data_IF_268624758199
#
_entry.id   IF_268624758199
#
_cell.length_a   1.000
_cell.length_b   1.000
_cell.length_c   1.000
_cell.angle_alpha   90.00
_cell.angle_beta   90.00
_cell.angle_gamma   90.00
#
_symmetry.space_group_name_H-M   'P 1'
#
loop_
_entity.id
_entity.type
_entity.pdbx_description
1 polymer ?
#
# COMPACT_ATOMS: atom_id res chain seq x y z
N UNK A 1 -17.03 20.98 28.42
CA UNK A 1 -16.90 20.79 27.39
C UNK A 1 -18.20 19.85 27.66
N UNK A 2 -19.52 20.23 26.69
CA UNK A 2 -20.68 19.99 26.67
C UNK A 2 -20.63 18.01 26.04
N UNK A 3 -21.78 17.25 27.10
CA UNK A 3 -21.86 16.04 26.57
C UNK A 3 -22.13 15.72 24.97
N UNK A 4 -22.62 16.42 24.51
CA UNK A 4 -23.42 16.61 23.03
C UNK A 4 -22.11 16.63 22.23
N UNK A 5 -20.89 17.42 22.51
CA UNK A 5 -19.81 17.39 21.67
C UNK A 5 -18.88 16.09 21.46
N UNK A 6 -19.41 15.25 22.58
CA UNK A 6 -18.64 14.13 23.30
C UNK A 6 -19.07 12.84 22.18
N UNK A 7 -20.61 13.21 22.32
CA UNK A 7 -21.38 12.21 21.13
C UNK A 7 -20.88 12.39 19.80
N UNK A 8 -21.08 13.30 19.45
CA UNK A 8 -20.63 14.19 17.81
C UNK A 8 -19.86 13.50 17.08
N UNK A 9 -18.36 13.17 18.12
CA UNK A 9 -17.20 13.17 18.10
C UNK A 9 -17.33 11.77 18.00
N UNK A 10 -17.94 10.77 18.65
CA UNK A 10 -17.62 9.31 18.43
C UNK A 10 -18.40 9.04 17.30
N UNK A 11 -19.91 9.79 16.89
CA UNK A 11 -20.25 8.84 15.60
C UNK A 11 -19.65 9.29 14.34
N UNK A 12 -18.94 10.61 14.43
CA UNK A 12 -17.96 11.12 13.26
C UNK A 12 -16.71 9.92 13.27
N UNK A 13 -16.19 9.84 14.39
CA UNK A 13 -14.80 8.55 14.64
C UNK A 13 -15.43 7.39 13.86
N UNK A 14 -16.63 7.05 14.53
CA UNK A 14 -16.87 5.94 14.01
C UNK A 14 -17.43 5.23 12.29
N UNK A 15 -17.92 6.58 12.42
CA UNK A 15 -18.23 7.00 10.47
C UNK A 15 -17.33 7.12 9.36
N UNK A 16 -15.75 7.82 10.14
CA UNK A 16 -14.59 8.31 9.70
C UNK A 16 -13.82 6.61 9.29
N UNK A 17 -13.82 5.91 10.48
CA UNK A 17 -13.22 4.67 10.70
C UNK A 17 -13.82 3.29 9.37
N UNK A 18 -14.95 3.29 9.01
CA UNK A 18 -15.63 2.46 8.32
C UNK A 18 -16.11 2.64 7.16
N UNK A 19 -16.59 4.19 6.62
CA UNK A 19 -16.64 4.51 5.56
C UNK A 19 -15.74 5.03 4.49
N UNK A 20 -15.74 5.29 3.33
CA UNK A 20 -16.22 4.39 2.09
C UNK A 20 -15.24 2.70 2.34
N UNK A 21 -13.95 3.30 2.96
CA UNK A 21 -13.34 1.82 3.37
C UNK A 21 -12.76 1.52 4.43
N UNK A 22 -13.40 0.17 4.82
CA UNK A 22 -12.76 0.31 6.69
C UNK A 22 -11.34 0.27 6.93
N UNK A 23 -11.15 1.21 7.97
CA UNK A 23 -9.39 1.13 8.96
C UNK A 23 -8.90 2.23 8.35
N UNK A 24 -7.42 2.86 8.33
CA UNK A 24 -6.70 3.97 8.74
C UNK A 24 -5.33 3.11 7.51
N UNK A 25 -4.87 2.32 7.14
CA UNK A 25 -3.82 1.84 6.71
C UNK A 25 -4.19 1.57 5.19
N UNK A 26 -3.44 1.53 4.20
CA UNK A 26 -3.42 0.97 3.03
C UNK A 26 -2.53 0.90 2.50
N UNK A 27 -1.92 0.06 1.59
CA UNK A 27 -0.76 -0.78 0.28
C UNK A 27 -1.36 -0.52 -1.08
N UNK A 28 -0.31 0.36 -1.75
CA UNK A 28 -1.03 0.56 -3.00
C UNK A 28 0.59 0.08 -4.14
N UNK A 29 0.22 -0.08 -5.48
CA UNK A 29 0.89 -0.25 -6.64
C UNK A 29 1.90 0.98 -6.80
N UNK A 30 2.71 1.06 -6.51
CA UNK A 30 3.90 2.40 -7.14
C UNK A 30 4.43 1.89 -8.98
N UNK A 31 3.87 0.71 -9.31
CA UNK A 31 4.37 0.55 -10.50
C UNK A 31 2.70 0.36 -11.55
N UNK A 32 2.72 0.39 -12.88
CA UNK A 32 1.54 -0.26 -13.79
C UNK A 32 2.15 -1.92 -13.24
N UNK A 33 0.26 -2.38 -13.46
CA UNK A 33 0.08 -4.31 -13.39
C UNK A 33 -1.01 -4.08 -13.97
N UNK A 34 -1.51 -3.77 -15.26
CA UNK A 34 -2.91 -3.91 -15.80
C UNK A 34 -2.69 -4.18 -17.21
N UNK A 35 -1.42 -5.30 -17.51
CA UNK A 35 -1.59 -5.55 -18.60
C UNK A 35 -0.41 -7.11 -18.58
N UNK A 36 -0.08 -7.93 -19.57
CA UNK A 36 0.28 -8.81 -19.24
C UNK A 36 2.47 -8.53 -18.94
N UNK A 37 2.46 -7.57 -19.77
CA UNK A 37 4.20 -6.96 -19.60
C UNK A 37 4.00 -6.41 -18.33
N UNK A 38 3.18 -5.56 -17.95
CA UNK A 38 3.33 -4.62 -16.34
C UNK A 38 3.72 -6.04 -15.66
N UNK A 39 2.89 -7.16 -15.78
CA UNK A 39 2.73 -8.32 -14.64
C UNK A 39 4.38 -9.37 -14.67
N UNK A 40 4.66 -9.37 -16.57
CA UNK A 40 5.83 -9.77 -16.52
C UNK A 40 7.33 -8.91 -16.09
N UNK A 41 6.90 -7.95 -15.62
CA UNK A 41 8.35 -6.68 -15.35
C UNK A 41 8.13 -6.62 -13.49
N UNK A 42 6.55 -7.02 -13.38
CA UNK A 42 6.52 -6.76 -11.90
C UNK A 42 7.22 -8.22 -10.76
N UNK A 43 6.50 -9.31 -11.67
CA UNK A 43 7.03 -10.30 -11.53
C UNK A 43 7.84 -11.73 -12.05
N UNK A 44 7.54 -12.43 -12.04
CA UNK A 44 8.32 -13.48 -13.13
C UNK A 44 7.81 -13.30 -14.47
N UNK A 45 9.06 -13.14 -15.52
CA UNK A 45 10.26 -13.03 -15.38
C UNK A 45 11.41 -12.11 -15.23
N UNK A 46 10.55 -11.14 -14.69
CA UNK A 46 11.34 -9.34 -14.84
C UNK A 46 12.05 -9.70 -13.07
N UNK A 47 11.08 -10.11 -12.41
CA UNK A 47 11.41 -10.00 -11.03
C UNK A 47 13.07 -10.39 -10.52
N UNK A 48 13.44 -11.64 -11.82
CA UNK A 48 14.39 -11.94 -11.38
C UNK A 48 15.91 -11.31 -11.79
N UNK A 49 15.81 -10.26 -12.32
CA UNK A 49 17.13 -9.12 -12.72
C UNK A 49 17.00 -8.35 -11.29
N UNK A 50 16.08 -7.69 -10.78
CA UNK A 50 16.72 -6.92 -9.43
C UNK A 50 17.38 -8.22 -8.45
N UNK A 51 16.48 -9.08 -8.22
CA UNK A 51 17.37 -10.39 -7.24
C UNK A 51 18.60 -10.97 -7.60
N UNK A 52 18.76 -10.97 -8.73
CA UNK A 52 20.59 -11.51 -9.09
C UNK A 52 21.26 -10.41 -9.15
N UNK A 53 20.72 -8.91 -9.36
CA UNK A 53 22.29 -7.47 -8.66
C UNK A 53 21.97 -7.78 -7.39
N UNK A 54 21.03 -8.24 -6.37
CA UNK A 54 21.21 -8.04 -4.80
C UNK A 54 22.02 -9.23 -4.35
N UNK A 55 21.72 -10.08 -5.16
CA UNK A 55 22.96 -11.02 -4.87
C UNK A 55 24.43 -11.02 -5.33
N UNK A 56 24.61 -10.20 -6.24
CA UNK A 56 25.81 -9.88 -6.99
C UNK A 56 26.57 -8.75 -5.69
N UNK A 57 25.48 -7.53 -5.70
CA UNK A 57 25.52 -6.39 -4.51
C UNK A 57 24.62 -6.57 -3.49
N UNK A 58 24.97 -6.45 -2.46
CA UNK A 58 23.64 -6.45 -1.51
C UNK A 58 23.49 -4.71 -1.57
N UNK A 59 24.01 -3.98 -1.43
CA UNK A 59 23.67 -2.22 -1.40
C UNK A 59 22.68 -2.18 -2.62
N UNK A 60 22.30 -2.81 -3.49
CA UNK A 60 21.70 -2.62 -4.58
C UNK A 60 20.02 -2.83 -4.32
N UNK A 61 19.79 -3.16 -3.03
CA UNK A 61 18.76 -3.52 -2.72
C UNK A 61 17.69 -2.02 -2.08
N UNK A 62 18.81 -0.85 -2.08
CA UNK A 62 18.45 0.38 -1.27
C UNK A 62 18.15 1.25 -2.52
N UNK A 63 18.42 0.93 -3.81
CA UNK A 63 18.34 1.61 -5.21
C UNK A 63 16.84 1.50 -5.91
#
# INVERSE_FOLDING_TARGET
MSKDFDADINRAALEYHASPVPGKISVTVTKPTDSQRDLALAYTPGVAEPVRRIAEDPEAAYR
#
